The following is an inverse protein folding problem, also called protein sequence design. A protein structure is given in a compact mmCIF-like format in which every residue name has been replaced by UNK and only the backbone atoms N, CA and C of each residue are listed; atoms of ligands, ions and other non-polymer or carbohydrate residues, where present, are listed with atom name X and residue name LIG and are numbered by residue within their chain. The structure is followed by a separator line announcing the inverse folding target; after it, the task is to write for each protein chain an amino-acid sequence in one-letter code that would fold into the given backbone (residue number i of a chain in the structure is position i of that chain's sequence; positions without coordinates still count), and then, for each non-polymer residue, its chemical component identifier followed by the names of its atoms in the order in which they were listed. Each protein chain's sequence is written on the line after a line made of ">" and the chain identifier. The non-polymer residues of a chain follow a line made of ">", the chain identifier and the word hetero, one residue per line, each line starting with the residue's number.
data_IF_984142277188
#
_entry.id   IF_984142277188
#
_cell.length_a   1.000
_cell.length_b   1.000
_cell.length_c   1.000
_cell.angle_alpha   90.00
_cell.angle_beta   90.00
_cell.angle_gamma   90.00
#
_symmetry.space_group_name_H-M   'P 1'
#
loop_
_entity.id
_entity.type
_entity.pdbx_description
1 polymer ?
#
# COMPACT_ATOMS: atom_id res chain seq x y z
N UNK A 1 -3.28 5.74 -17.14
CA UNK A 1 -3.56 4.76 -16.20
C UNK A 1 -2.94 3.22 -16.33
N UNK A 2 -2.49 2.86 -15.09
CA UNK A 2 -2.06 1.61 -14.89
C UNK A 2 -3.01 0.63 -14.66
N UNK A 3 -2.21 -0.66 -15.12
CA UNK A 3 -3.49 -1.51 -14.85
C UNK A 3 -3.40 -2.72 -13.58
N UNK A 4 -4.37 -3.38 -13.01
CA UNK A 4 -4.52 -3.79 -11.66
C UNK A 4 -3.13 -4.73 -11.00
N UNK A 5 -2.36 -5.49 -11.91
CA UNK A 5 -1.45 -6.13 -11.94
C UNK A 5 -0.22 -5.22 -11.62
N UNK A 6 0.18 -4.29 -12.43
CA UNK A 6 0.80 -3.15 -12.19
C UNK A 6 1.05 -2.30 -11.26
N UNK A 7 -0.11 -2.37 -11.17
CA UNK A 7 -0.51 -1.14 -9.38
C UNK A 7 -0.26 -1.97 -8.30
N UNK A 8 -0.52 -3.15 -8.54
CA UNK A 8 -0.33 -4.44 -6.92
C UNK A 8 1.85 -4.61 -7.30
N UNK A 9 2.16 -4.76 -8.43
CA UNK A 9 3.20 -5.06 -8.45
C UNK A 9 4.41 -3.73 -7.37
N UNK A 10 3.90 -2.25 -7.65
CA UNK A 10 4.57 -1.21 -7.54
C UNK A 10 4.33 -1.13 -5.93
N UNK A 11 3.12 -1.46 -5.76
CA UNK A 11 2.28 -1.48 -4.20
C UNK A 11 3.36 -2.56 -3.14
N UNK A 12 3.36 -3.61 -3.45
CA UNK A 12 4.12 -4.63 -2.93
C UNK A 12 5.78 -3.71 -3.36
N UNK A 13 6.37 -3.49 -3.95
CA UNK A 13 7.76 -2.95 -3.75
C UNK A 13 7.60 -1.83 -2.85
N UNK A 14 6.96 -1.00 -2.75
CA UNK A 14 7.10 -0.11 -1.91
C UNK A 14 6.40 -0.15 -0.24
N UNK A 15 5.60 -1.70 -0.13
CA UNK A 15 5.42 -2.24 1.18
C UNK A 15 6.93 -2.79 1.87
N UNK A 16 7.64 -3.36 0.75
CA UNK A 16 8.64 -4.21 1.12
C UNK A 16 9.52 -3.27 1.53
N UNK A 17 9.96 -1.66 0.94
CA UNK A 17 10.85 -0.83 1.21
C UNK A 17 10.77 -0.36 2.37
N UNK A 18 9.33 -0.52 2.80
CA UNK A 18 8.86 0.65 4.23
C UNK A 18 8.70 -0.32 5.65
N UNK A 19 8.61 -1.49 5.03
CA UNK A 19 8.58 -2.20 6.44
C UNK A 19 9.62 -3.87 6.62
N UNK A 20 10.68 -3.54 7.62
CA UNK A 20 11.79 -4.28 7.75
C UNK A 20 11.59 -5.91 7.78
N UNK A 21 13.05 -6.20 7.55
CA UNK A 21 12.93 -7.77 7.50
C UNK A 21 11.68 -8.48 6.23
N UNK A 22 10.79 -7.41 5.74
CA UNK A 22 10.00 -8.27 4.26
C UNK A 22 10.25 -8.63 2.95
N UNK A 23 10.39 -10.07 2.97
CA UNK A 23 10.12 -10.56 2.00
C UNK A 23 9.15 -10.66 0.57
N UNK A 24 8.98 -10.64 -0.37
CA UNK A 24 8.16 -10.19 -1.51
C UNK A 24 7.39 -11.76 -1.68
N UNK A 25 7.48 -12.27 -1.13
CA UNK A 25 7.02 -14.26 -1.01
C UNK A 25 6.63 -14.55 0.31
N UNK A 26 6.46 -13.73 1.27
CA UNK A 26 5.98 -13.13 2.30
C UNK A 26 4.81 -12.55 2.54
N UNK A 27 4.49 -12.07 1.09
CA UNK A 27 3.67 -10.79 1.04
C UNK A 27 2.69 -11.03 0.42
N UNK A 28 1.23 -11.54 0.59
CA UNK A 28 -0.04 -12.34 -0.21
C UNK A 28 -0.70 -11.02 -0.33
N UNK A 29 -1.83 -10.52 -1.10
CA UNK A 29 -2.74 -9.79 -1.62
C UNK A 29 -3.80 -9.93 -0.19
N UNK A 30 -3.90 -10.78 0.86
CA UNK A 30 -4.60 -10.72 1.76
C UNK A 30 -3.84 -10.58 2.87
N UNK A 31 -2.56 -10.85 2.82
CA UNK A 31 -2.01 -10.55 4.25
C UNK A 31 -2.65 -9.69 5.24
N UNK A 32 -2.92 -9.44 6.25
CA UNK A 32 -2.66 -8.24 7.13
C UNK A 32 -1.46 -7.36 6.97
N UNK A 33 -1.03 -6.32 6.95
CA UNK A 33 -0.07 -5.63 7.02
C UNK A 33 -0.08 -5.11 8.36
N UNK A 34 -0.24 -4.79 9.12
CA UNK A 34 -0.71 -4.92 10.70
C UNK A 34 -0.16 -5.72 11.18
N UNK A 35 -0.27 -6.96 11.14
CA UNK A 35 0.51 -7.97 11.72
C UNK A 35 1.79 -8.14 11.24
N UNK A 36 2.12 -7.74 10.23
CA UNK A 36 3.48 -7.85 9.38
C UNK A 36 4.68 -6.76 9.74
N UNK A 37 3.70 -5.77 10.91
CA UNK A 37 4.80 -4.76 10.86
C UNK A 37 4.45 -2.96 10.76
N UNK A 38 2.95 -2.83 10.50
CA UNK A 38 2.65 -1.48 9.96
C UNK A 38 1.86 -1.00 11.08
N UNK A 39 2.43 -0.21 11.36
CA UNK A 39 2.16 1.07 12.83
C UNK A 39 2.04 2.69 11.70
N UNK A 40 1.92 3.25 13.19
CA UNK A 40 1.67 4.31 12.46
C UNK A 40 2.55 5.09 11.82
N UNK A 41 3.80 5.31 12.61
CA UNK A 41 4.81 5.44 11.58
C UNK A 41 5.40 5.10 10.67
N UNK A 42 5.25 3.97 10.23
CA UNK A 42 5.93 3.03 8.86
C UNK A 42 4.45 3.65 7.97
N UNK A 43 3.20 3.62 8.60
CA UNK A 43 1.52 3.63 7.68
C UNK A 43 1.80 5.12 7.26
N UNK A 44 2.99 6.68 7.87
CA UNK A 44 2.64 8.19 7.02
C UNK A 44 3.97 7.65 5.85
N UNK A 45 5.37 6.91 6.27
CA UNK A 45 6.08 6.75 5.61
C UNK A 45 5.53 6.12 3.77
N UNK A 46 4.75 5.02 4.39
CA UNK A 46 4.10 4.33 2.89
C UNK A 46 3.07 5.09 2.21
N UNK A 47 2.24 5.89 2.84
CA UNK A 47 1.58 7.01 2.34
C UNK A 47 2.08 7.71 1.45
N UNK A 48 3.47 8.65 1.95
CA UNK A 48 4.24 9.68 1.04
C UNK A 48 4.59 8.43 0.39
N UNK A 49 5.08 7.72 0.20
CA UNK A 49 5.95 6.57 -0.73
C UNK A 49 5.07 6.75 -2.05
N UNK A 50 3.31 5.56 -1.74
CA UNK A 50 2.59 5.74 -2.96
C UNK A 50 1.87 6.64 -3.23
N UNK A 51 1.84 8.16 -2.91
CA UNK A 51 1.28 8.88 -3.33
C UNK A 51 3.13 9.18 -4.66
N UNK A 52 4.15 8.84 -4.08
CA UNK A 52 5.01 9.93 -5.16
C UNK A 52 4.64 9.10 -6.26
N UNK A 53 4.90 7.72 -5.99
CA UNK A 53 5.30 6.44 -7.12
C UNK A 53 3.97 6.20 -8.03
N UNK A 54 2.55 6.45 -7.69
CA UNK A 54 1.18 6.64 -8.38
C UNK A 54 0.98 8.22 -9.17
N UNK A 55 1.64 9.26 -8.46
CA UNK A 55 0.97 10.19 -8.41
C UNK A 55 -0.32 10.73 -8.22
N UNK A 56 -1.04 10.40 -6.96
CA UNK A 56 -2.14 10.67 -6.65
C UNK A 56 -1.97 11.14 -5.16
N UNK A 57 -3.24 11.57 -4.46
CA UNK A 57 -3.19 11.96 -3.20
C UNK A 57 -4.39 11.31 -2.05
N UNK A 58 -4.07 10.57 -1.25
CA UNK A 58 -5.10 10.50 -0.17
C UNK A 58 -5.68 11.23 0.45
N UNK A 59 -7.11 11.44 0.57
CA UNK A 59 -7.92 12.32 1.20
C UNK A 59 -7.39 11.91 2.96
N UNK A 60 -7.36 12.59 4.16
CA UNK A 60 -7.10 12.27 5.43
C UNK A 60 -8.07 11.43 5.63
N UNK A 61 -9.22 11.19 5.49
CA UNK A 61 -10.34 10.01 5.36
C UNK A 61 -10.21 8.80 4.81
N UNK A 62 -9.33 8.77 3.92
CA UNK A 62 -8.73 7.42 3.24
C UNK A 62 -7.81 6.55 3.31
N UNK A 63 -7.02 7.80 4.86
CA UNK A 63 -6.07 6.89 5.50
C UNK A 63 -6.45 6.31 7.09
N UNK A 64 -7.05 4.92 6.63
CA UNK A 64 -7.62 4.44 7.69
C UNK A 64 -6.64 2.53 7.73
N UNK A 65 -7.52 2.28 8.91
CA UNK A 65 -7.46 0.96 8.95
C UNK A 65 -7.87 -0.28 8.16
N UNK A 66 -8.99 -0.05 7.73
CA UNK A 66 -9.71 -0.67 6.73
C UNK A 66 -8.64 -0.87 5.36
N UNK A 67 -8.58 0.47 4.89
CA UNK A 67 -8.00 0.88 3.83
C UNK A 67 -6.56 0.26 3.51
N UNK A 68 -5.62 0.57 4.64
CA UNK A 68 -4.41 0.37 5.12
C UNK A 68 -4.29 -1.38 5.40
N UNK A 69 -5.21 -2.27 5.59
CA UNK A 69 -5.28 -3.64 5.91
C UNK A 69 -4.21 -4.17 5.11
N UNK A 70 -4.55 -4.16 3.72
CA UNK A 70 -3.96 -5.41 2.59
C UNK A 70 -3.43 -4.70 1.35
N UNK A 71 -2.65 -5.79 0.73
CA UNK A 71 -2.38 -5.13 -0.56
C UNK A 71 -3.40 -5.10 -1.61
N UNK A 72 -4.67 -5.81 -1.29
CA UNK A 72 -5.67 -5.62 -2.14
C UNK A 72 -6.59 -4.72 -1.72
N UNK A 73 -6.57 -4.28 -0.70
CA UNK A 73 -7.45 -2.93 -0.08
C UNK A 73 -6.65 -1.67 -0.49
N UNK A 74 -5.44 -1.43 -0.52
CA UNK A 74 -4.52 -0.56 -1.33
C UNK A 74 -4.88 -0.44 -2.58
N UNK A 75 -4.52 -1.75 -3.26
CA UNK A 75 -4.99 -1.60 -4.73
C UNK A 75 -6.05 -1.02 -5.28
N UNK A 76 -6.93 -1.32 -4.17
CA UNK A 76 -8.35 -1.09 -4.91
C UNK A 76 -8.53 0.29 -4.87
N UNK A 77 -7.59 1.17 -3.48
CA UNK A 77 -8.08 2.51 -3.28
C UNK A 77 -7.29 3.11 -4.07
N UNK A 78 -6.01 2.69 -4.42
CA UNK A 78 -4.66 3.49 -6.00
C UNK A 78 -5.77 3.72 -7.27
N UNK A 79 -6.47 2.47 -7.15
CA UNK A 79 -7.38 2.51 -8.78
C UNK A 79 -8.11 3.27 -8.59
N UNK A 80 -8.84 3.30 -7.59
CA UNK A 80 -10.12 4.59 -7.38
C UNK A 80 -9.41 6.28 -7.65
N UNK A 81 -8.28 6.43 -7.16
CA UNK A 81 -7.78 7.41 -6.95
C UNK A 81 -7.25 7.74 -8.37
N UNK A 82 -6.61 6.92 -9.07
CA UNK A 82 -6.53 7.03 -10.51
C UNK A 82 -7.00 7.40 -11.43
N UNK A 83 -8.68 7.20 -11.10
CA UNK A 83 -9.53 7.77 -11.93
C UNK A 83 -10.30 6.60 -12.65
#
# INVERSE_FOLDING_TARGET
>A
MKNIDVIKQETKSVIINVLPNMKSEDLSDSSNLFSMGLDSINAMTLVLKLQNSFDIKFAANDINAENFQSIATLVKLIHEKQG
#
